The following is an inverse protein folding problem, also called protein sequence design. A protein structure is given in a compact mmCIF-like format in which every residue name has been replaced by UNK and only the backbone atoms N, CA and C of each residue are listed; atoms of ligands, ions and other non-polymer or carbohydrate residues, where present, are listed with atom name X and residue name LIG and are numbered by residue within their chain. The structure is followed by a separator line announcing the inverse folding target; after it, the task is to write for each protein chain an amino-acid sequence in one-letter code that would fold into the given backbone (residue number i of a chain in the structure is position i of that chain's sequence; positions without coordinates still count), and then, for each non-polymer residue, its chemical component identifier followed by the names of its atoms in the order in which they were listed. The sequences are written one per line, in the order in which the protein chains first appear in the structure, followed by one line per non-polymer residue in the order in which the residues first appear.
data_IF_244014989925
#
_entry.id   IF_244014989925
#
_cell.length_a   1.000
_cell.length_b   1.000
_cell.length_c   1.000
_cell.angle_alpha   90.00
_cell.angle_beta   90.00
_cell.angle_gamma   90.00
#
_symmetry.space_group_name_H-M   'P 1'
#
loop_
_entity.id
_entity.type
_entity.pdbx_description
1 polymer ?
#
# COMPACT_ATOMS: atom_id res chain seq x y z
N UNK A 1 10.09 -7.29 -21.72
CA UNK A 1 10.24 -6.08 -20.81
C UNK A 1 10.42 -5.41 -19.47
N UNK A 2 11.53 -4.59 -19.19
CA UNK A 2 12.25 -4.72 -18.18
C UNK A 2 11.44 -3.31 -17.77
N UNK A 3 10.24 -3.24 -16.85
CA UNK A 3 10.18 -2.07 -16.02
C UNK A 3 11.24 -1.90 -15.27
N UNK A 4 11.62 -0.41 -15.78
CA UNK A 4 12.64 0.74 -15.17
C UNK A 4 11.84 0.87 -13.87
N UNK A 5 12.09 0.04 -13.13
CA UNK A 5 11.40 0.77 -11.12
C UNK A 5 12.39 1.85 -11.21
N UNK A 6 11.90 3.07 -11.22
CA UNK A 6 12.25 4.08 -10.33
C UNK A 6 12.71 4.03 -8.73
N UNK A 7 13.92 3.99 -8.58
CA UNK A 7 14.13 3.53 -7.04
C UNK A 7 14.11 4.94 -5.72
N UNK A 8 12.63 5.07 -4.88
CA UNK A 8 12.90 6.34 -4.14
C UNK A 8 13.84 6.50 -3.73
N UNK A 9 14.89 7.39 -3.78
CA UNK A 9 16.09 7.67 -3.34
C UNK A 9 16.06 8.50 -1.43
N UNK A 10 14.51 8.92 -1.50
CA UNK A 10 14.18 9.28 0.38
C UNK A 10 13.70 7.90 0.70
N UNK A 11 14.55 7.28 1.40
CA UNK A 11 13.74 5.76 1.80
C UNK A 11 13.02 6.26 3.29
N UNK A 12 12.37 6.10 3.92
CA UNK A 12 11.63 6.14 5.34
C UNK A 12 10.51 5.13 5.05
N UNK A 13 10.50 4.50 6.04
CA UNK A 13 9.05 3.72 6.47
C UNK A 13 8.08 4.43 6.74
N UNK A 14 7.19 4.09 6.22
CA UNK A 14 5.57 4.80 5.82
C UNK A 14 4.10 4.00 6.13
N UNK A 15 3.33 4.34 6.50
CA UNK A 15 1.93 3.39 6.60
C UNK A 15 1.55 4.08 4.94
N UNK A 16 1.44 5.50 4.80
CA UNK A 16 0.79 6.02 4.01
C UNK A 16 1.41 6.47 2.60
N UNK A 17 0.97 6.32 1.75
CA UNK A 17 1.63 6.81 0.40
C UNK A 17 0.53 7.15 -0.89
N UNK A 18 1.33 8.09 -1.42
CA UNK A 18 0.08 8.48 -2.65
C UNK A 18 0.30 8.06 -3.88
N UNK A 19 -0.42 7.27 -4.71
CA UNK A 19 -0.29 7.07 -5.70
C UNK A 19 -1.19 7.52 -6.96
N UNK A 20 -0.46 7.88 -8.05
CA UNK A 20 -1.13 9.16 -9.14
C UNK A 20 -1.63 8.21 -9.48
N UNK A 21 -2.91 8.73 -10.28
CA UNK A 21 -3.77 8.54 -11.15
C UNK A 21 -3.17 7.97 -12.68
N UNK A 22 -4.09 6.55 -12.72
CA UNK A 22 -3.47 5.78 -14.00
C UNK A 22 -1.55 5.27 -13.64
N UNK A 23 -0.94 4.95 -12.38
CA UNK A 23 0.08 4.82 -12.10
C UNK A 23 0.45 3.93 -10.96
N UNK A 24 1.33 2.90 -10.98
CA UNK A 24 1.47 2.39 -9.83
C UNK A 24 2.64 2.66 -9.00
N UNK A 25 2.60 1.83 -7.97
CA UNK A 25 3.42 2.38 -6.90
C UNK A 25 4.14 0.62 -5.99
N UNK A 26 5.27 0.56 -6.39
CA UNK A 26 5.55 -0.78 -5.67
C UNK A 26 5.73 -0.70 -4.15
N UNK A 27 5.48 -1.43 -3.53
CA UNK A 27 5.68 -1.79 -1.77
C UNK A 27 6.13 -2.71 -1.04
N UNK A 28 7.42 -2.46 -0.37
CA UNK A 28 8.32 -3.51 0.61
C UNK A 28 7.38 -2.78 1.83
N UNK A 29 6.88 -4.05 2.41
CA UNK A 29 6.47 -4.19 3.47
C UNK A 29 7.06 -5.44 4.87
N UNK A 30 6.92 -5.58 5.57
CA UNK A 30 7.26 -6.26 6.73
C UNK A 30 6.23 -6.13 7.20
N UNK A 31 5.33 -7.30 7.56
CA UNK A 31 4.58 -7.71 8.33
C UNK A 31 4.21 -8.33 9.70
N UNK A 32 4.78 -7.93 11.06
CA UNK A 32 5.61 -8.99 11.58
C UNK A 32 4.48 -8.84 12.87
N UNK A 33 3.46 -8.71 12.64
CA UNK A 33 2.31 -8.61 13.98
C UNK A 33 1.07 -9.37 13.03
N UNK A 34 0.46 -10.26 13.55
CA UNK A 34 -0.66 -11.69 13.08
C UNK A 34 -1.53 -11.05 13.56
N UNK A 35 -2.60 -10.43 12.80
CA UNK A 35 -4.01 -10.10 12.68
C UNK A 35 -4.66 -10.25 11.36
N UNK A 36 -5.64 -9.59 10.96
CA UNK A 36 -6.64 -8.85 9.79
C UNK A 36 -5.90 -7.41 9.75
N UNK A 37 -5.28 -7.69 8.44
CA UNK A 37 -4.97 -5.88 8.15
C UNK A 37 -5.45 -5.05 7.32
N UNK A 38 -5.90 -4.43 7.33
CA UNK A 38 -6.25 -3.51 6.12
C UNK A 38 -5.31 -2.47 5.66
N UNK A 39 -5.64 -2.44 4.00
CA UNK A 39 -4.84 -1.50 3.00
C UNK A 39 -6.22 -1.08 2.34
N UNK A 40 -6.12 0.07 2.53
CA UNK A 40 -7.38 1.50 1.85
C UNK A 40 -7.18 2.57 0.87
N UNK A 41 -7.46 3.07 0.09
CA UNK A 41 -7.78 4.19 -0.16
C UNK A 41 -7.92 5.41 1.17
N UNK A 42 -7.06 6.06 1.96
CA UNK A 42 -7.82 7.29 2.63
C UNK A 42 -8.18 8.59 2.35
N UNK A 43 -8.87 8.22 1.14
CA UNK A 43 -9.85 9.25 1.10
C UNK A 43 -11.51 8.64 1.08
N UNK A 44 -12.06 9.26 2.41
CA UNK A 44 -12.74 8.97 2.92
C UNK A 44 -14.38 8.02 2.17
N UNK A 45 -14.31 9.01 0.85
CA UNK A 45 -15.34 9.08 0.42
C UNK A 45 -14.80 7.20 -0.39
N UNK A 46 -13.67 7.10 -0.92
CA UNK A 46 -13.18 6.32 -1.21
C UNK A 46 -13.22 4.79 -0.78
N UNK A 47 -13.11 4.78 0.08
CA UNK A 47 -12.92 3.90 1.29
C UNK A 47 -14.55 3.56 1.79
N UNK A 48 -15.33 4.36 1.84
CA UNK A 48 -16.97 3.97 1.80
C UNK A 48 -17.76 3.23 0.64
N UNK A 49 -16.98 3.68 -0.41
CA UNK A 49 -17.42 3.15 -1.77
C UNK A 49 -16.60 1.64 -1.43
N UNK A 50 -15.84 1.61 -1.09
CA UNK A 50 -15.38 -0.15 -0.86
C UNK A 50 -13.84 -0.09 -1.43
N UNK A 51 -13.30 0.79 -1.56
CA UNK A 51 -11.45 1.18 -2.30
C UNK A 51 -10.74 0.34 -1.02
N UNK A 52 -11.14 -0.73 -0.13
CA UNK A 52 -10.38 -1.51 0.33
C UNK A 52 -10.35 -3.32 0.46
N UNK A 53 -9.05 -3.36 1.35
CA UNK A 53 -8.47 -4.75 0.49
C UNK A 53 -8.35 -4.96 1.82
N UNK A 54 -8.85 -6.41 2.75
CA UNK A 54 -8.49 -7.06 4.00
C UNK A 54 -7.80 -8.26 3.66
N UNK A 55 -6.33 -8.50 4.90
CA UNK A 55 -5.50 -9.55 4.32
C UNK A 55 -5.55 -9.98 5.97
N UNK A 56 -5.04 -11.86 5.97
CA UNK A 56 -4.67 -12.20 7.39
C UNK A 56 -3.37 -12.33 7.33
N UNK A 57 -2.60 -11.76 8.16
CA UNK A 57 -1.07 -11.93 8.62
C UNK A 57 -1.21 -13.32 9.66
N UNK A 58 -0.76 -14.37 9.43
CA UNK A 58 -1.03 -15.53 10.08
C UNK A 58 0.60 -15.93 11.21
N UNK A 59 0.76 -16.34 11.83
CA UNK A 59 1.27 -16.46 13.18
C UNK A 59 2.40 -17.54 12.11
#
# INVERSE_FOLDING_TARGET
MKNKVNKNENLAWKDTVLVPAGKTVDILAEFSNPGEWVMHCHIAEHLEAGMTTKFNVLQ
#
